data_IF_375860239415
#
_entry.id   IF_375860239415
#
_cell.length_a   1.000
_cell.length_b   1.000
_cell.length_c   1.000
_cell.angle_alpha   90.00
_cell.angle_beta   90.00
_cell.angle_gamma   90.00
#
_symmetry.space_group_name_H-M   'P 1'
#
loop_
_entity.id
_entity.type
_entity.pdbx_description
1 polymer ?
#
# COMPACT_ATOMS: atom_id res chain seq x y z
N UNK A 1 24.08 22.01 -6.92
CA UNK A 1 24.19 20.73 -6.80
C UNK A 1 22.27 20.45 -6.24
N UNK A 2 20.99 21.01 -6.56
CA UNK A 2 19.93 20.72 -6.08
C UNK A 2 19.57 19.19 -5.84
N UNK A 3 19.28 18.84 -4.71
CA UNK A 3 19.13 17.31 -4.64
C UNK A 3 17.55 17.35 -4.90
N UNK A 4 16.91 16.68 -6.08
CA UNK A 4 15.52 16.94 -5.66
C UNK A 4 14.91 15.56 -5.08
N UNK A 5 13.83 16.34 -3.93
CA UNK A 5 13.36 15.37 -3.27
C UNK A 5 12.84 14.35 -3.24
N UNK A 6 13.37 13.26 -2.59
CA UNK A 6 13.19 11.74 -2.93
C UNK A 6 11.53 11.03 -3.07
N UNK A 7 10.62 11.72 -2.82
CA UNK A 7 9.84 11.56 -2.05
C UNK A 7 8.77 10.65 -3.42
N UNK A 8 9.24 11.00 -4.71
CA UNK A 8 8.24 10.06 -5.84
C UNK A 8 8.94 8.91 -5.93
N UNK A 9 9.96 8.78 -5.68
CA UNK A 9 11.01 7.59 -6.14
C UNK A 9 10.57 6.49 -4.88
N UNK A 10 10.06 6.50 -3.69
CA UNK A 10 9.86 6.05 -2.56
C UNK A 10 8.45 4.99 -2.98
N UNK A 11 7.34 6.09 -3.17
CA UNK A 11 5.64 5.43 -2.85
C UNK A 11 6.19 4.58 -4.75
N UNK A 12 6.65 5.24 -5.82
CA UNK A 12 6.92 4.14 -7.20
C UNK A 12 7.42 2.98 -6.73
N UNK A 13 8.69 2.56 -6.12
CA UNK A 13 9.27 1.52 -5.97
C UNK A 13 8.66 0.94 -4.59
N UNK A 14 8.04 1.19 -3.53
CA UNK A 14 7.02 0.16 -2.89
C UNK A 14 6.11 -0.31 -3.24
N UNK A 15 5.22 0.43 -4.89
CA UNK A 15 3.88 0.24 -5.22
C UNK A 15 4.16 -0.95 -5.97
N UNK A 16 5.47 -0.99 -6.73
CA UNK A 16 5.59 -2.02 -7.93
C UNK A 16 6.33 -2.96 -6.90
N UNK A 17 7.47 -2.99 -6.25
CA UNK A 17 7.67 -4.38 -5.64
C UNK A 17 6.34 -5.56 -5.16
N UNK A 18 5.45 -4.29 -4.24
CA UNK A 18 4.49 -5.04 -3.29
C UNK A 18 3.55 -5.59 -3.70
N UNK A 19 3.17 -5.09 -5.23
CA UNK A 19 1.72 -5.70 -5.87
C UNK A 19 1.49 -7.18 -6.17
N UNK A 20 3.37 -7.56 -6.34
CA UNK A 20 3.13 -9.16 -6.86
C UNK A 20 2.75 -9.72 -5.68
N UNK A 21 3.56 -9.33 -4.17
CA UNK A 21 3.92 -10.02 -2.98
C UNK A 21 2.51 -9.98 -2.39
N UNK A 22 1.74 -8.97 -2.15
CA UNK A 22 0.44 -8.75 -1.73
C UNK A 22 -0.49 -9.48 -3.11
N UNK A 23 -0.62 -9.69 -4.14
CA UNK A 23 -1.02 -10.85 -5.04
C UNK A 23 -1.11 -12.16 -4.44
N UNK A 24 0.16 -12.46 -3.87
CA UNK A 24 0.53 -14.06 -3.50
C UNK A 24 0.36 -13.96 -2.10
N UNK A 25 0.39 -13.31 -0.98
CA UNK A 25 0.41 -13.16 0.40
C UNK A 25 0.08 -11.69 0.58
N UNK A 26 -1.36 -11.36 0.99
CA UNK A 26 -2.22 -10.05 1.15
C UNK A 26 -1.42 -9.50 2.60
N UNK A 27 -0.82 -10.64 3.49
CA UNK A 27 -0.79 -10.45 4.41
C UNK A 27 0.75 -10.16 4.65
N UNK A 28 1.53 -10.54 3.35
CA UNK A 28 3.32 -10.64 3.69
C UNK A 28 3.59 -9.26 4.63
N UNK A 29 4.73 -9.61 5.08
CA UNK A 29 5.55 -8.69 6.10
C UNK A 29 6.75 -9.79 6.83
N UNK A 30 7.43 -8.54 7.09
CA UNK A 30 9.16 -9.53 7.58
C UNK A 30 9.18 -9.91 8.83
N UNK A 31 8.45 -8.57 9.59
CA UNK A 31 8.75 -8.58 11.22
C UNK A 31 6.90 -9.26 11.73
N UNK A 32 6.28 -8.98 10.78
CA UNK A 32 4.66 -9.15 11.54
C UNK A 32 3.50 -9.00 10.18
N UNK A 33 2.25 -9.38 9.97
CA UNK A 33 1.61 -9.68 9.23
C UNK A 33 0.87 -8.34 8.98
N UNK A 34 1.19 -8.69 7.47
CA UNK A 34 0.48 -6.70 7.05
C UNK A 34 1.08 -5.44 6.98
N UNK A 35 2.53 -5.91 7.43
CA UNK A 35 3.52 -4.95 7.09
C UNK A 35 3.75 -3.99 6.27
N UNK A 36 3.41 -4.75 5.11
CA UNK A 36 3.18 -3.97 3.63
C UNK A 36 1.80 -3.05 3.41
N UNK A 37 0.83 -3.70 3.98
CA UNK A 37 -0.19 -2.68 3.65
C UNK A 37 0.18 -1.18 5.18
N UNK A 38 0.28 -1.81 6.10
CA UNK A 38 1.38 -0.53 6.73
C UNK A 38 1.44 0.48 6.33
N UNK A 39 2.96 -0.23 5.52
CA UNK A 39 3.89 1.06 4.53
C UNK A 39 2.90 1.64 3.70
N UNK A 40 2.36 0.53 2.52
CA UNK A 40 1.22 1.26 1.70
C UNK A 40 0.06 2.52 2.29
N UNK A 41 -0.08 2.46 3.65
CA UNK A 41 -0.88 3.56 3.71
C UNK A 41 -0.33 4.70 4.43
N UNK A 42 1.04 4.89 4.52
CA UNK A 42 1.34 6.11 4.66
C UNK A 42 1.90 6.94 3.10
N UNK A 43 1.62 6.38 2.57
CA UNK A 43 1.49 7.27 1.04
C UNK A 43 0.82 7.84 1.10
N UNK A 44 0.92 9.34 0.48
CA UNK A 44 -0.41 10.06 -0.03
C UNK A 44 -0.45 10.60 -1.24
N UNK A 45 -1.41 10.60 -1.99
CA UNK A 45 -2.26 10.79 -2.92
C UNK A 45 -1.37 11.52 -4.34
N UNK A 46 -0.56 12.68 -3.27
CA UNK A 46 0.63 13.61 -4.22
C UNK A 46 1.67 12.49 -5.47
N UNK A 47 2.20 11.26 -4.56
CA UNK A 47 2.87 10.49 -4.68
C UNK A 47 2.25 9.43 -5.27
N UNK A 48 1.34 9.30 -5.93
CA UNK A 48 0.89 8.60 -6.96
C UNK A 48 1.16 8.42 -8.16
N UNK A 49 1.12 10.04 -8.57
CA UNK A 49 1.02 10.22 -10.05
C UNK A 49 1.01 9.37 -10.81
N UNK A 50 1.42 8.71 -11.68
CA UNK A 50 1.15 7.86 -13.19
C UNK A 50 0.90 6.28 -12.12
N UNK A 51 1.42 5.69 -10.53
CA UNK A 51 1.41 4.88 -10.54
C UNK A 51 -0.41 4.44 -9.87
N UNK A 52 -1.36 5.66 -9.93
CA UNK A 52 -2.55 5.25 -9.56
C UNK A 52 -3.44 3.96 -9.96
N UNK A 53 -3.11 3.54 -11.20
CA UNK A 53 -4.01 2.52 -11.68
C UNK A 53 -3.26 1.21 -11.08
N UNK A 54 -2.17 1.06 -11.07
CA UNK A 54 -1.54 0.20 -9.53
C UNK A 54 -1.99 0.45 -8.01
N UNK A 55 -2.17 1.58 -8.14
CA UNK A 55 -2.46 1.18 -6.25
C UNK A 55 -3.69 1.21 -6.69
N UNK A 56 -4.99 1.10 -7.20
CA UNK A 56 -6.24 1.00 -7.23
C UNK A 56 -6.08 -0.83 -7.62
N UNK A 57 -5.57 -1.50 -8.09
CA UNK A 57 -5.18 -2.95 -8.24
C UNK A 57 -4.82 -3.04 -6.40
N UNK A 58 -4.15 -2.25 -5.83
CA UNK A 58 -3.69 -2.63 -4.84
C UNK A 58 -4.88 -2.51 -3.80
N UNK A 59 -5.54 -1.69 -4.06
CA UNK A 59 -7.31 -1.48 -2.76
C UNK A 59 -7.84 -2.68 -3.21
N UNK A 60 -8.00 -3.20 -4.25
CA UNK A 60 -8.83 -3.77 -4.92
C UNK A 60 -8.92 -5.53 -4.01
N UNK A 61 -7.08 -6.05 -4.28
CA UNK A 61 -6.42 -7.02 -3.02
C UNK A 61 -6.84 -6.83 -1.62
N UNK A 62 -6.63 -5.57 -1.17
CA UNK A 62 -6.34 -5.42 0.61
C UNK A 62 -8.11 -5.66 0.55
N UNK A 63 -8.74 -5.10 0.11
CA UNK A 63 -10.50 -5.32 0.27
C UNK A 63 -10.73 -6.63 -0.03
N UNK A 64 -10.22 -7.66 -0.40
CA UNK A 64 -10.92 -8.53 -0.75
C UNK A 64 -10.43 -9.69 0.62
N UNK A 65 -9.43 -9.61 1.58
CA UNK A 65 -9.05 -9.80 3.27
C UNK A 65 -10.73 -10.45 3.68
N UNK A 66 -10.01 -11.75 3.94
CA UNK A 66 -11.65 -12.31 4.99
C UNK A 66 -10.93 -11.17 6.17
N UNK A 67 -12.53 -11.10 6.69
CA UNK A 67 -12.70 -10.23 8.09
C UNK A 67 -11.67 -11.02 9.19
N UNK A 68 -11.93 -12.26 9.17
CA UNK A 68 -11.09 -13.14 10.33
C UNK A 68 -9.48 -12.87 10.65
N UNK A 69 -9.17 -12.31 9.32
CA UNK A 69 -7.83 -12.19 9.04
C UNK A 69 -7.22 -10.58 9.12
N UNK A 70 -8.24 -9.86 9.70
CA UNK A 70 -7.98 -8.47 9.60
C UNK A 70 -7.92 -7.72 10.81
N UNK A 71 -7.09 -7.67 12.00
CA UNK A 71 -7.23 -7.08 13.08
C UNK A 71 -7.65 -5.67 12.83
N UNK A 72 -8.02 -4.72 14.38
CA UNK A 72 -8.36 -3.35 14.12
C UNK A 72 -7.39 -2.70 13.30
N UNK A 73 -5.83 -2.58 13.63
CA UNK A 73 -5.14 -1.63 13.34
C UNK A 73 -4.74 -2.03 11.76
N UNK A 74 -4.70 -3.09 11.09
CA UNK A 74 -4.67 -3.41 9.62
C UNK A 74 -6.19 -2.41 9.12
N UNK A 75 -7.19 -2.72 10.10
CA UNK A 75 -8.30 -2.26 9.35
C UNK A 75 -8.33 -1.05 9.66
N UNK A 76 -7.31 -0.01 10.34
CA UNK A 76 -7.48 1.17 9.95
C UNK A 76 -6.72 1.50 9.27
N UNK A 77 -5.35 0.82 8.86
CA UNK A 77 -4.83 0.90 7.45
C UNK A 77 -5.34 0.58 6.42
N UNK A 78 -6.04 -0.22 5.83
CA UNK A 78 -7.05 -0.68 4.92
C UNK A 78 -7.82 0.88 4.68
N UNK A 79 -8.54 1.42 5.67
CA UNK A 79 -9.05 2.29 5.63
C UNK A 79 -8.63 3.88 5.38
N UNK A 80 -7.10 3.80 5.44
CA UNK A 80 -6.22 4.99 4.66
C UNK A 80 -6.22 4.74 3.67
N UNK A 81 -5.64 3.22 3.28
CA UNK A 81 -6.09 3.07 1.36
C UNK A 81 -6.61 3.40 0.71
N UNK A 82 -7.77 3.24 1.29
CA UNK A 82 -9.35 3.57 0.67
C UNK A 82 -9.36 4.65 0.48
N UNK A 83 -9.18 5.39 1.12
CA UNK A 83 -8.99 7.26 1.48
C UNK A 83 -7.90 8.40 0.56
N UNK A 84 -7.00 7.47 0.15
CA UNK A 84 -6.15 8.11 -0.83
C UNK A 84 -6.43 8.43 -2.27
N UNK A 85 -7.15 7.38 -3.12
CA UNK A 85 -7.63 7.55 -3.98
C UNK A 85 -9.36 7.10 -3.94
N UNK A 86 -9.97 8.00 -4.48
CA UNK A 86 -11.65 7.63 -4.48
C UNK A 86 -12.01 7.20 -6.14
#
# INVERSE_FOLDING_TARGET
>A
MKIQPATGSFARNLIYSTKPILTDDPLAGGYYDGELIAALSTIKESELKEQASTFIKIQKIVNQLPSSDVNDDLRKDILKINRIIK
#
